data_IF_597923730399
#
_entry.id   IF_597923730399
#
_cell.length_a   1.000
_cell.length_b   1.000
_cell.length_c   1.000
_cell.angle_alpha   90.00
_cell.angle_beta   90.00
_cell.angle_gamma   90.00
#
_symmetry.space_group_name_H-M   'P 1'
#
loop_
_entity.id
_entity.type
_entity.pdbx_description
1 polymer ?
#
# COMPACT_ATOMS: atom_id res chain seq x y z
N UNK A 1 -7.53 -14.40 -0.97
CA UNK A 1 -7.00 -13.34 -1.10
C UNK A 1 -6.70 -12.94 0.04
N UNK A 2 -5.52 -12.06 0.51
CA UNK A 2 -5.64 -11.70 2.13
C UNK A 2 -6.41 -10.34 1.61
N UNK A 3 -7.87 -10.60 2.88
CA UNK A 3 -8.70 -9.91 2.99
C UNK A 3 -8.68 -8.95 4.26
N UNK A 4 -7.26 -8.97 4.66
CA UNK A 4 -7.26 -7.99 6.13
C UNK A 4 -6.54 -6.74 5.48
N UNK A 5 -7.56 -6.03 5.86
CA UNK A 5 -7.18 -4.78 5.60
C UNK A 5 -6.03 -4.05 6.16
N UNK A 6 -6.06 -2.97 5.58
CA UNK A 6 -4.15 -2.63 6.00
C UNK A 6 -4.36 -1.72 7.60
N UNK A 7 -5.52 -1.44 8.09
CA UNK A 7 -5.56 -1.33 9.53
C UNK A 7 -5.39 -2.00 10.43
N UNK A 8 -5.64 -3.38 9.98
CA UNK A 8 -4.80 -4.19 10.48
C UNK A 8 -3.17 -4.69 10.77
N UNK A 9 -2.54 -3.65 10.17
CA UNK A 9 -1.07 -4.20 10.23
C UNK A 9 -0.95 -3.03 11.01
N UNK A 10 -1.26 -1.83 10.92
CA UNK A 10 -1.41 -0.36 11.76
C UNK A 10 -1.47 -0.85 13.26
N UNK A 11 -2.88 -1.95 13.47
CA UNK A 11 -3.00 -2.06 14.76
C UNK A 11 -2.24 -3.60 15.58
N UNK A 12 -1.79 -4.05 14.32
CA UNK A 12 -1.18 -5.41 14.83
C UNK A 12 0.42 -4.35 15.66
N UNK A 13 1.02 -3.84 14.51
CA UNK A 13 2.09 -3.03 15.01
C UNK A 13 2.16 -1.85 16.13
N UNK A 14 1.29 -1.41 16.28
CA UNK A 14 0.55 -0.68 17.72
C UNK A 14 0.51 -1.82 18.84
N UNK A 15 -0.45 -3.28 18.57
CA UNK A 15 -0.11 -3.72 19.32
C UNK A 15 1.12 -4.48 20.53
N UNK A 16 1.73 -4.50 18.86
CA UNK A 16 2.93 -5.04 19.40
C UNK A 16 4.27 -4.51 19.99
N UNK A 17 4.00 -3.25 19.64
CA UNK A 17 4.43 -1.50 20.82
C UNK A 17 4.05 -1.75 21.44
N UNK A 18 3.21 -1.77 22.15
CA UNK A 18 2.32 -1.49 23.27
C UNK A 18 2.65 -2.70 23.93
N UNK A 19 2.68 -4.33 23.88
CA UNK A 19 2.68 -5.24 24.63
C UNK A 19 4.14 -6.03 24.77
N UNK A 20 5.13 -5.57 23.78
CA UNK A 20 6.38 -6.10 24.38
C UNK A 20 7.08 -4.52 23.86
N UNK A 21 8.44 -4.38 24.40
CA UNK A 21 9.84 -3.48 24.41
C UNK A 21 9.74 -4.37 23.06
N UNK A 22 9.60 -4.19 21.82
CA UNK A 22 10.23 -4.72 20.58
C UNK A 22 11.66 -3.83 20.38
N UNK A 23 12.84 -4.28 19.88
CA UNK A 23 13.71 -3.96 19.07
C UNK A 23 13.50 -3.24 18.23
N UNK A 24 13.59 -1.77 18.17
CA UNK A 24 13.17 -0.84 16.99
C UNK A 24 13.45 -1.75 15.77
N UNK A 25 14.76 -2.39 15.39
CA UNK A 25 15.35 -3.13 14.31
C UNK A 25 14.11 -4.07 14.31
N UNK A 26 13.36 -4.81 14.65
CA UNK A 26 12.56 -5.84 14.96
C UNK A 26 11.08 -5.42 14.31
N UNK A 27 10.57 -4.28 14.66
CA UNK A 27 9.76 -3.81 13.91
C UNK A 27 9.87 -2.79 12.50
N UNK A 28 11.03 -3.13 12.62
CA UNK A 28 11.45 -2.11 10.78
C UNK A 28 11.78 -3.84 10.10
N UNK A 29 12.05 -4.42 10.49
CA UNK A 29 12.01 -5.48 10.01
C UNK A 29 11.12 -6.37 9.83
N UNK A 30 9.96 -6.12 10.33
CA UNK A 30 8.55 -6.90 10.27
C UNK A 30 7.39 -6.34 9.63
N UNK A 31 7.32 -5.17 9.48
CA UNK A 31 7.55 -4.09 8.67
C UNK A 31 7.82 -4.14 6.97
N UNK A 32 9.12 -4.06 7.18
CA UNK A 32 9.57 -4.51 5.59
C UNK A 32 9.60 -5.77 5.27
N UNK A 33 9.40 -6.87 5.83
CA UNK A 33 9.13 -8.63 5.43
C UNK A 33 7.51 -8.08 4.74
N UNK A 34 6.41 -7.13 5.73
CA UNK A 34 5.42 -7.56 5.46
C UNK A 34 5.01 -6.79 4.03
N UNK A 35 5.56 -5.75 4.01
CA UNK A 35 5.59 -4.60 2.87
C UNK A 35 6.37 -5.34 1.88
N UNK A 36 6.93 -6.57 1.75
CA UNK A 36 7.79 -6.92 0.52
C UNK A 36 6.63 -8.26 0.29
N UNK A 37 6.11 -8.54 0.57
CA UNK A 37 4.54 -9.58 0.75
C UNK A 37 4.27 -9.66 -0.37
N UNK A 38 4.35 -9.24 -1.80
CA UNK A 38 3.64 -9.01 -2.62
C UNK A 38 3.49 -9.76 -4.06
N UNK A 39 3.89 -11.37 -3.48
CA UNK A 39 3.57 -12.17 -4.30
C UNK A 39 2.37 -13.22 -4.36
N UNK A 40 2.12 -13.36 -5.72
CA UNK A 40 0.72 -13.81 -6.32
C UNK A 40 1.50 -15.04 -6.88
N UNK A 41 0.74 -16.55 -6.95
CA UNK A 41 1.08 -17.36 -7.93
C UNK A 41 0.26 -17.17 -8.90
N UNK A 42 0.69 -17.32 -10.08
CA UNK A 42 -0.16 -17.79 -11.30
C UNK A 42 -1.64 -18.70 -11.07
N UNK A 43 -2.75 -17.59 -11.43
CA UNK A 43 -4.00 -18.71 -11.52
C UNK A 43 -4.19 -19.29 -13.18
N UNK A 44 -5.20 -20.28 -13.14
CA UNK A 44 -5.72 -20.72 -13.84
C UNK A 44 -6.10 -20.11 -15.00
N UNK A 45 -6.74 -19.93 -16.38
CA UNK A 45 -7.16 -18.94 -16.77
C UNK A 45 -8.54 -18.97 -16.80
N UNK A 46 -8.99 -20.21 -16.52
CA UNK A 46 -10.49 -20.69 -16.14
C UNK A 46 -10.77 -20.26 -14.85
N UNK A 47 -9.91 -19.47 -14.05
CA UNK A 47 -10.83 -19.21 -12.65
C UNK A 47 -12.11 -18.19 -13.02
N UNK A 48 -13.43 -18.28 -12.08
CA UNK A 48 -14.40 -17.20 -12.22
C UNK A 48 -13.67 -16.07 -11.88
N UNK A 49 -14.30 -14.85 -12.88
CA UNK A 49 -14.33 -13.14 -12.16
C UNK A 49 -15.54 -13.38 -10.70
N UNK A 50 -14.63 -12.76 -9.90
CA UNK A 50 -15.57 -11.98 -8.58
C UNK A 50 -16.59 -11.29 -8.91
N UNK A 51 -16.69 -10.53 -9.86
CA UNK A 51 -18.04 -10.56 -10.67
C UNK A 51 -18.03 -10.62 -12.22
N UNK A 52 -19.13 -11.05 -12.68
CA UNK A 52 -19.01 -11.52 -14.56
C UNK A 52 -19.00 -9.63 -14.71
N UNK A 53 -18.32 -9.61 -16.06
CA UNK A 53 -18.88 -8.40 -16.99
C UNK A 53 -19.96 -8.12 -17.74
N UNK A 54 -20.15 -9.36 -18.19
CA UNK A 54 -21.69 -9.82 -18.69
C UNK A 54 -22.05 -10.84 -18.71
N UNK A 55 -23.19 -11.06 -18.98
CA UNK A 55 -23.96 -12.36 -18.97
C UNK A 55 -23.30 -14.25 -19.16
N UNK A 56 -22.19 -13.45 -20.55
CA UNK A 56 -21.32 -14.64 -20.94
C UNK A 56 -20.00 -14.64 -20.73
N UNK A 57 -19.38 -13.73 -20.14
CA UNK A 57 -17.88 -13.24 -19.11
C UNK A 57 -17.56 -13.36 -17.70
N UNK A 58 -17.97 -14.58 -17.57
CA UNK A 58 -17.41 -15.53 -16.54
C UNK A 58 -16.35 -15.98 -16.04
N UNK A 59 -15.00 -15.61 -16.75
CA UNK A 59 -14.04 -16.38 -16.48
C UNK A 59 -12.95 -15.20 -17.12
N UNK A 60 -11.51 -15.50 -16.66
CA UNK A 60 -10.32 -14.71 -17.37
C UNK A 60 -10.44 -14.81 -18.64
N UNK A 61 -10.38 -16.34 -18.92
CA UNK A 61 -10.16 -16.56 -20.27
C UNK A 61 -11.50 -16.23 -21.64
N UNK A 62 -12.62 -16.25 -20.72
CA UNK A 62 -14.17 -15.20 -21.88
C UNK A 62 -13.65 -13.78 -21.88
N UNK A 63 -13.05 -13.04 -20.85
CA UNK A 63 -12.92 -11.48 -20.52
C UNK A 63 -11.58 -11.70 -21.58
N UNK A 64 -10.48 -12.20 -21.29
CA UNK A 64 -9.76 -12.72 -22.71
C UNK A 64 -10.06 -12.81 -24.08
N UNK A 65 -10.91 -13.28 -24.53
CA UNK A 65 -11.38 -13.48 -25.53
C UNK A 65 -12.49 -12.56 -26.21
N UNK A 66 -13.21 -11.99 -25.25
CA UNK A 66 -13.97 -10.22 -25.93
C UNK A 66 -12.97 -9.35 -26.01
N UNK A 67 -11.96 -9.11 -25.44
CA UNK A 67 -10.89 -8.32 -25.97
C UNK A 67 -9.94 -9.00 -26.91
N UNK A 68 -10.14 -9.53 -26.91
CA UNK A 68 -9.19 -10.51 -28.60
C UNK A 68 -9.85 -11.64 -28.84
N UNK A 69 -10.88 -11.07 -29.74
CA UNK A 69 -11.55 -12.49 -30.63
C UNK A 69 -10.97 -13.32 -31.58
N UNK A 70 -9.66 -12.61 -31.91
CA UNK A 70 -8.83 -13.15 -33.08
C UNK A 70 -7.56 -14.22 -32.58
N UNK A 71 -7.75 -14.48 -31.55
CA UNK A 71 -6.42 -15.38 -30.57
C UNK A 71 -7.10 -16.76 -30.76
N UNK A 72 -6.03 -17.56 -31.20
CA UNK A 72 -6.24 -18.55 -31.74
C UNK A 72 -5.96 -19.37 -30.42
N UNK A 73 -6.72 -20.63 -30.13
CA UNK A 73 -6.75 -21.39 -28.76
C UNK A 73 -5.41 -22.15 -28.42
N UNK A 74 -4.71 -22.09 -29.54
CA UNK A 74 -3.03 -22.62 -29.43
C UNK A 74 -2.24 -21.56 -28.59
N UNK A 75 -2.50 -20.55 -28.49
CA UNK A 75 -1.60 -19.43 -28.09
C UNK A 75 -2.28 -18.74 -26.36
N UNK A 76 -3.66 -19.39 -26.15
CA UNK A 76 -3.99 -19.22 -24.79
C UNK A 76 -3.34 -19.64 -23.65
N UNK A 77 -2.75 -19.05 -22.72
CA UNK A 77 -1.90 -19.10 -21.83
C UNK A 77 -2.79 -20.39 -20.68
N UNK A 78 -1.84 -21.07 -20.53
CA UNK A 78 -3.10 -22.02 -18.93
C UNK A 78 -3.17 -21.65 -18.21
N UNK A 79 -2.41 -20.76 -17.83
CA UNK A 79 -2.09 -19.38 -16.14
C UNK A 79 -1.99 -18.47 -16.53
N UNK A 80 -3.02 -17.43 -15.90
CA UNK A 80 -2.90 -15.72 -16.20
C UNK A 80 -1.49 -15.36 -14.87
N UNK A 81 -0.19 -14.52 -15.40
CA UNK A 81 0.16 -13.63 -14.04
C UNK A 81 -0.59 -12.34 -13.42
N UNK A 82 -1.10 -12.87 -12.50
CA UNK A 82 -2.05 -11.99 -11.80
C UNK A 82 -1.29 -10.56 -11.62
N UNK A 83 -2.07 -9.16 -12.25
CA UNK A 83 -1.39 -8.02 -11.54
C UNK A 83 -1.08 -8.07 -10.06
N UNK A 84 -0.19 -7.55 -9.94
CA UNK A 84 0.71 -7.98 -8.64
C UNK A 84 0.43 -7.04 -7.48
N UNK A 85 -0.44 -7.44 -6.57
CA UNK A 85 -0.91 -6.53 -5.57
C UNK A 85 0.20 -6.88 -4.00
N UNK A 86 0.92 -5.54 -3.99
CA UNK A 86 1.63 -5.39 -2.87
C UNK A 86 0.26 -4.80 -2.02
N UNK A 87 0.66 -5.53 -0.50
CA UNK A 87 -0.51 -5.31 0.79
C UNK A 87 -0.14 -3.45 0.68
N UNK A 88 1.02 -2.71 0.49
CA UNK A 88 1.17 -1.27 -0.08
C UNK A 88 0.88 -0.63 -1.40
N UNK A 89 -0.07 -1.17 -1.86
CA UNK A 89 -0.39 -0.33 -3.18
C UNK A 89 -0.87 0.91 -2.97
N UNK A 90 0.02 1.75 -2.95
CA UNK A 90 -0.47 3.63 -2.65
C UNK A 90 -0.92 3.89 -3.87
N UNK A 91 -1.10 3.60 -4.89
CA UNK A 91 -1.17 4.06 -6.28
C UNK A 91 -2.47 4.74 -6.13
N UNK A 92 -3.76 3.66 -5.47
CA UNK A 92 -4.97 4.33 -5.39
C UNK A 92 -5.62 5.31 -3.82
N UNK A 93 -4.38 5.69 -3.02
CA UNK A 93 -4.53 6.15 -1.87
C UNK A 93 -4.74 5.11 -0.99
N UNK A 94 -4.17 5.54 0.32
CA UNK A 94 -3.77 4.51 1.55
C UNK A 94 -4.70 3.93 2.21
N UNK A 95 -6.06 4.68 1.82
CA UNK A 95 -7.52 4.32 2.59
C UNK A 95 -8.48 3.92 1.64
N UNK A 96 -8.53 4.05 0.33
CA UNK A 96 -9.65 3.58 -0.52
C UNK A 96 -9.53 1.83 -0.52
N UNK A 97 -11.28 1.68 -0.39
CA UNK A 97 -11.58 0.35 -0.56
C UNK A 97 -11.15 -0.40 -1.58
N UNK A 98 -10.95 -1.17 -1.63
CA UNK A 98 -10.23 -2.34 -2.36
C UNK A 98 -11.72 -2.13 -3.63
N UNK A 99 -11.04 -2.03 -4.85
CA UNK A 99 -12.14 -2.16 -6.26
C UNK A 99 -11.49 -3.55 -6.81
N UNK A 100 -11.86 -4.91 -6.42
CA UNK A 100 -11.54 -6.57 -7.06
C UNK A 100 -11.75 -6.58 -8.80
N UNK A 101 -12.73 -5.78 -8.75
CA UNK A 101 -13.34 -5.61 -10.69
C UNK A 101 -12.12 -5.02 -11.17
N UNK A 102 -12.10 -3.63 -11.05
CA UNK A 102 -10.66 -2.53 -11.29
C UNK A 102 -9.76 -3.55 -11.71
N UNK A 103 -9.13 -4.33 -10.94
CA UNK A 103 -7.82 -5.28 -10.79
C UNK A 103 -7.75 -6.35 -11.69
N UNK A 104 -9.00 -7.02 -11.33
CA UNK A 104 -9.03 -8.52 -12.54
C UNK A 104 -8.90 -7.89 -13.92
N UNK A 105 -9.80 -6.99 -14.47
CA UNK A 105 -9.85 -6.36 -15.79
C UNK A 105 -8.55 -5.50 -16.22
N UNK A 106 -7.54 -4.98 -14.83
CA UNK A 106 -6.57 -4.62 -14.88
C UNK A 106 -4.96 -5.74 -15.48
N UNK A 107 -5.59 -7.07 -15.10
CA UNK A 107 -4.94 -8.47 -14.91
C UNK A 107 -4.76 -9.27 -16.36
N UNK A 108 -6.43 -8.84 -16.91
CA UNK A 108 -6.47 -9.41 -18.52
C UNK A 108 -5.69 -8.22 -19.10
N UNK A 109 -6.36 -6.99 -19.20
CA UNK A 109 -5.44 -5.91 -20.27
C UNK A 109 -3.57 -5.85 -20.20
N UNK A 110 -3.15 -6.62 -18.77
CA UNK A 110 -1.87 -6.46 -18.90
C UNK A 110 -1.56 -7.64 -19.79
N UNK A 111 -2.10 -8.89 -19.52
CA UNK A 111 -1.88 -9.78 -20.00
C UNK A 111 -2.29 -9.62 -21.57
N UNK A 112 -3.40 -9.44 -22.12
CA UNK A 112 -3.25 -9.02 -24.02
C UNK A 112 -2.22 -8.23 -24.54
N UNK A 113 -1.81 -6.83 -23.64
CA UNK A 113 -0.67 -6.51 -23.91
C UNK A 113 0.09 -7.23 -24.07
N UNK A 114 0.45 -8.51 -23.22
CA UNK A 114 1.90 -9.21 -23.15
C UNK A 114 1.35 -10.18 -24.32
N UNK A 115 0.48 -10.57 -24.79
CA UNK A 115 0.33 -11.36 -25.92
C UNK A 115 0.29 -11.05 -27.55
N UNK A 116 -0.32 -9.50 -27.65
CA UNK A 116 -0.21 -8.93 -28.51
C UNK A 116 1.05 -8.60 -29.16
N UNK A 117 2.29 -8.28 -27.88
CA UNK A 117 3.54 -8.03 -28.01
C UNK A 117 4.82 -8.89 -28.52
N UNK A 118 4.25 -10.47 -27.66
CA UNK A 118 4.60 -11.60 -28.25
C UNK A 118 3.76 -12.07 -29.46
N UNK A 119 3.10 -12.18 -30.22
CA UNK A 119 2.75 -12.62 -31.39
C UNK A 119 2.89 -11.21 -32.56
N UNK A 120 3.39 -10.08 -32.35
CA UNK A 120 4.12 -8.97 -33.22
C UNK A 120 5.47 -9.43 -33.28
N UNK A 121 6.16 -10.15 -32.04
CA UNK A 121 7.47 -10.35 -32.36
C UNK A 121 7.35 -11.66 -32.89
N UNK A 122 6.80 -12.67 -32.95
CA UNK A 122 6.87 -13.91 -33.73
C UNK A 122 6.40 -13.67 -35.43
N UNK A 123 5.37 -12.85 -35.80
CA UNK A 123 5.01 -12.31 -37.40
C UNK A 123 6.70 -11.77 -37.60
N UNK A 124 7.26 -10.81 -36.41
CA UNK A 124 8.92 -9.84 -36.99
C UNK A 124 9.53 -11.21 -37.29
N UNK A 125 9.42 -12.35 -36.53
CA UNK A 125 10.77 -12.93 -37.09
C UNK A 125 10.28 -14.42 -38.04
N UNK A 126 9.21 -14.67 -38.30
CA UNK A 126 8.45 -14.72 -39.51
C UNK A 126 8.83 -14.47 -40.62
N UNK A 127 8.54 -13.03 -40.86
CA UNK A 127 9.11 -12.64 -41.91
C UNK A 127 10.38 -12.33 -42.19
N UNK A 128 11.29 -12.10 -41.06
CA UNK A 128 12.72 -12.36 -41.14
C UNK A 128 13.40 -13.52 -41.62
N UNK A 129 12.85 -14.99 -41.22
CA UNK A 129 13.15 -16.16 -41.82
C UNK A 129 12.63 -16.74 -43.31
N UNK A 130 11.35 -15.72 -43.41
CA UNK A 130 10.95 -15.55 -45.19
C UNK A 130 12.05 -14.90 -45.90
N UNK A 131 12.70 -14.02 -45.69
CA UNK A 131 13.61 -13.21 -46.01
C UNK A 131 15.22 -14.68 -46.43
N UNK A 132 15.32 -15.01 -44.84
CA UNK A 132 16.33 -16.04 -45.38
C UNK A 132 16.51 -17.16 -46.11
N UNK A 133 15.41 -17.75 -46.48
CA UNK A 133 15.21 -18.78 -46.97
C UNK A 133 15.39 -18.77 -48.03
N UNK A 134 14.71 -17.26 -48.81
CA UNK A 134 14.82 -17.12 -50.39
C UNK A 134 16.10 -16.88 -51.12
N UNK A 135 17.25 -16.94 -50.66
CA UNK A 135 18.35 -17.12 -51.25
C UNK A 135 19.05 -17.82 -52.51
N UNK A 136 18.05 -19.12 -52.06
CA UNK A 136 18.51 -20.54 -53.50
C UNK A 136 18.48 -20.29 -54.72
N UNK A 137 17.29 -20.02 -55.39
CA UNK A 137 17.01 -20.34 -56.53
C UNK A 137 16.55 -18.75 -57.38
N UNK A 138 17.11 -18.60 -57.88
CA UNK A 138 17.18 -17.43 -58.91
C UNK A 138 17.30 -15.47 -58.87
N UNK A 139 18.22 -15.52 -58.90
CA UNK A 139 18.72 -14.15 -58.85
C UNK A 139 18.45 -12.73 -60.17
N UNK A 140 17.00 -12.25 -59.77
CA UNK A 140 17.25 -11.34 -60.37
C UNK A 140 16.14 -10.34 -59.64
N UNK A 141 15.24 -10.16 -58.66
CA UNK A 141 14.49 -9.29 -57.81
C UNK A 141 14.48 -9.31 -56.25
N UNK A 142 15.69 -9.51 -56.04
CA UNK A 142 16.49 -9.31 -54.81
C UNK A 142 16.43 -7.91 -54.26
N UNK A 143 15.69 -6.93 -54.35
CA UNK A 143 15.30 -5.45 -54.38
C UNK A 143 14.15 -5.22 -52.64
N UNK A 144 13.45 -6.44 -52.78
CA UNK A 144 12.38 -5.65 -51.64
C UNK A 144 12.62 -6.05 -50.02
N UNK A 145 13.32 -7.43 -49.72
CA UNK A 145 13.78 -7.13 -48.22
C UNK A 145 15.03 -6.12 -47.81
N UNK A 146 15.62 -6.04 -48.49
CA UNK A 146 16.41 -4.79 -48.03
C UNK A 146 15.82 -2.91 -47.71
N UNK A 147 14.85 -3.20 -48.68
CA UNK A 147 14.05 -1.89 -48.47
C UNK A 147 13.43 -1.98 -47.43
N UNK A 148 12.50 -3.52 -46.78
CA UNK A 148 11.90 -3.31 -45.81
C UNK A 148 12.74 -3.41 -44.40
N UNK A 149 13.92 -3.65 -44.27
CA UNK A 149 15.12 -3.30 -43.02
C UNK A 149 15.28 -1.79 -42.71
N UNK A 150 15.54 -1.34 -43.88
CA UNK A 150 15.82 0.24 -43.85
C UNK A 150 14.82 0.95 -43.05
N UNK A 151 13.22 0.63 -43.35
CA UNK A 151 12.04 0.97 -43.14
C UNK A 151 11.57 0.53 -41.42
N UNK A 152 12.00 -0.66 -41.21
CA UNK A 152 11.92 -0.93 -40.15
C UNK A 152 12.72 0.22 -38.70
N UNK A 153 14.22 0.47 -39.70
CA UNK A 153 15.27 1.10 -38.80
C UNK A 153 14.68 2.72 -38.41
N UNK A 154 14.00 2.89 -39.46
CA UNK A 154 13.14 4.29 -39.95
C UNK A 154 11.71 4.58 -39.13
N UNK A 155 11.38 3.43 -38.70
CA UNK A 155 10.28 3.61 -37.49
C UNK A 155 10.66 3.01 -36.49
N UNK A 156 11.54 2.88 -36.41
CA UNK A 156 11.82 2.63 -34.87
C UNK A 156 12.83 3.90 -34.19
N UNK A 157 13.05 4.96 -35.58
CA UNK A 157 13.72 5.98 -34.65
C UNK A 157 12.52 6.89 -34.88
N UNK A 158 10.81 6.67 -35.33
CA UNK A 158 9.68 7.62 -35.09
C UNK A 158 9.35 7.57 -33.73
N UNK A 159 10.08 7.97 -32.50
CA UNK A 159 8.73 8.01 -31.55
C UNK A 159 7.88 7.76 -31.73
N UNK A 160 6.95 6.50 -31.44
CA UNK A 160 5.48 5.71 -31.25
C UNK A 160 5.23 6.79 -30.38
N UNK A 161 4.06 7.42 -30.97
CA UNK A 161 3.11 8.25 -30.41
C UNK A 161 2.87 7.87 -29.28
N UNK A 162 3.25 8.01 -27.91
CA UNK A 162 3.46 7.46 -26.72
C UNK A 162 1.88 7.40 -26.00
N UNK A 163 1.19 6.58 -26.91
CA UNK A 163 -0.43 5.69 -25.72
C UNK A 163 0.70 5.78 -24.23
N UNK A 164 0.19 6.13 -23.47
CA UNK A 164 0.91 6.51 -22.06
C UNK A 164 1.38 5.21 -21.47
N UNK A 165 2.60 4.69 -21.71
CA UNK A 165 3.31 3.72 -21.33
C UNK A 165 3.59 4.28 -19.89
N UNK A 166 2.79 4.86 -18.77
CA UNK A 166 3.01 5.97 -18.01
C UNK A 166 2.77 4.95 -16.66
N UNK A 167 1.92 3.64 -16.36
CA UNK A 167 1.66 3.09 -15.91
C UNK A 167 3.16 2.20 -14.87
N UNK A 168 3.83 1.61 -15.82
CA UNK A 168 5.05 0.70 -15.52
C UNK A 168 6.12 1.69 -15.58
N UNK A 169 6.58 2.77 -15.19
CA UNK A 169 7.98 3.36 -15.30
C UNK A 169 7.67 4.74 -14.33
N UNK A 170 6.48 4.83 -13.70
CA UNK A 170 6.12 5.09 -12.27
C UNK A 170 6.93 5.28 -11.24
N UNK A 171 8.53 5.38 -11.30
CA UNK A 171 9.45 5.08 -10.44
C UNK A 171 8.32 5.47 -9.23
N UNK A 172 8.06 5.33 -7.98
CA UNK A 172 7.88 5.21 -6.95
C UNK A 172 8.03 7.04 -6.26
N UNK A 173 7.67 7.92 -6.25
CA UNK A 173 7.97 9.12 -5.73
C UNK A 173 8.04 8.66 -4.08
N UNK A 174 8.08 7.56 -3.76
CA UNK A 174 8.38 7.42 -2.51
C UNK A 174 9.64 7.87 -1.84
N UNK A 175 10.61 8.05 -2.31
CA UNK A 175 12.36 8.51 -2.28
C UNK A 175 11.36 10.47 -1.72
N UNK A 176 10.61 10.83 -2.62
CA UNK A 176 10.37 12.26 -2.26
C UNK A 176 9.50 12.18 -1.17
N UNK A 177 8.51 11.83 -0.64
CA UNK A 177 7.83 11.57 0.16
C UNK A 177 8.85 11.45 1.91
N UNK A 178 10.04 10.76 2.00
CA UNK A 178 10.68 11.23 2.92
C UNK A 178 11.77 11.80 3.18
N UNK A 179 12.00 13.11 1.51
CA UNK A 179 12.44 14.20 1.98
C UNK A 179 11.76 15.24 2.64
N UNK A 180 10.40 15.12 2.44
CA UNK A 180 9.73 16.15 3.32
C UNK A 180 9.78 16.13 5.07
N UNK A 181 10.20 14.94 5.74
CA UNK A 181 10.74 14.54 7.02
C UNK A 181 12.16 15.68 7.63
N UNK A 182 12.24 17.09 6.72
CA UNK A 182 13.37 17.53 7.25
C UNK A 182 12.57 18.12 8.65
N UNK A 183 13.82 17.46 9.73
CA UNK A 183 13.28 17.89 11.12
C UNK A 183 13.37 19.70 10.59
N UNK A 184 12.84 20.48 11.50
CA UNK A 184 13.13 21.88 11.34
C UNK A 184 13.83 22.05 12.77
N UNK A 185 14.84 22.03 12.62
CA UNK A 185 16.43 22.37 14.21
C UNK A 185 15.60 23.71 13.82
N UNK A 186 14.98 24.32 15.30
CA UNK A 186 14.82 25.58 15.32
C UNK A 186 16.07 26.18 15.84
N UNK A 187 16.57 27.13 15.87
CA UNK A 187 17.59 27.60 16.37
C UNK A 187 17.38 28.46 17.24
N UNK A 188 17.52 27.80 19.07
CA UNK A 188 17.46 28.76 20.23
C UNK A 188 18.95 29.70 20.61
N UNK A 189 18.06 31.09 20.62
CA UNK A 189 18.80 32.13 20.99
C UNK A 189 18.69 32.31 22.79
N UNK A 190 20.11 32.37 23.37
CA UNK A 190 19.89 32.73 24.76
C UNK A 190 19.30 34.25 25.19
N UNK A 191 18.67 34.36 26.01
CA UNK A 191 19.12 35.56 27.01
C UNK A 191 17.71 35.51 27.86
N UNK A 192 18.37 36.02 29.23
CA UNK A 192 18.00 36.61 30.26
C UNK A 192 17.56 35.68 31.39
N UNK A 193 18.47 35.87 32.24
CA UNK A 193 18.77 36.66 34.20
C UNK A 193 17.31 36.14 34.68
N UNK A 194 17.73 35.01 35.97
CA UNK A 194 17.18 35.58 37.62
C UNK A 194 15.82 35.08 38.14
N UNK A 195 16.36 35.06 39.43
CA UNK A 195 15.39 34.99 40.16
C UNK A 195 15.28 33.80 41.42
N UNK A 196 15.73 33.80 42.63
CA UNK A 196 15.79 33.02 43.64
C UNK A 196 14.80 31.74 43.94
N UNK A 197 15.24 31.15 44.90
CA UNK A 197 14.94 30.55 46.31
C UNK A 197 13.35 29.72 46.58
N UNK A 198 13.75 28.56 47.25
CA UNK A 198 13.26 28.53 48.17
C UNK A 198 12.36 27.16 48.97
N UNK A 199 12.91 26.63 49.69
CA UNK A 199 12.63 25.10 50.52
C UNK A 199 11.42 24.39 50.17
N UNK A 200 12.51 23.26 50.06
CA UNK A 200 12.19 21.90 51.13
C UNK A 200 11.75 22.13 52.21
N UNK A 201 10.70 20.74 52.86
CA UNK A 201 10.84 19.78 53.50
C UNK A 201 10.88 19.18 53.86
N UNK A 202 12.07 17.82 54.28
CA UNK A 202 11.95 16.53 54.30
C UNK A 202 11.04 15.72 55.67
N UNK A 203 10.50 15.04 55.78
CA UNK A 203 10.62 14.07 57.07
C UNK A 203 9.36 14.32 57.98
N UNK A 204 8.45 13.18 58.00
CA UNK A 204 8.31 12.35 59.12
C UNK A 204 7.11 11.41 59.25
N UNK A 205 7.64 10.00 59.53
CA UNK A 205 6.52 8.90 59.74
C UNK A 205 5.74 8.86 60.99
N UNK A 206 4.52 8.48 61.04
CA UNK A 206 4.12 7.84 62.14
C UNK A 206 2.57 6.99 62.03
N UNK A 207 2.41 6.10 62.11
CA UNK A 207 1.55 5.49 62.66
C UNK A 207 1.49 5.27 63.49
N UNK A 208 0.44 4.09 64.36
CA UNK A 208 -0.69 3.60 63.93
C UNK A 208 -1.80 3.89 64.38
N UNK A 209 -3.43 3.75 64.22
CA UNK A 209 -4.75 2.77 64.83
C UNK A 209 -5.54 2.89 64.32
N UNK A 210 -6.13 1.38 64.93
CA UNK A 210 -7.21 1.06 64.51
C UNK A 210 -8.60 1.88 65.19
N UNK A 211 -10.02 1.89 64.41
CA UNK A 211 -11.12 1.36 64.61
C UNK A 211 -12.25 1.60 64.01
N UNK A 212 -12.80 0.16 63.79
CA UNK A 212 -14.23 -0.19 63.49
C UNK A 212 -15.01 0.41 63.53
N UNK A 213 -15.96 1.05 62.83
CA UNK A 213 -16.91 1.20 63.15
C UNK A 213 -18.14 1.35 61.52
N UNK A 214 -19.52 0.92 61.97
CA UNK A 214 -20.13 0.44 61.39
C UNK A 214 -21.27 1.14 60.43
N UNK A 215 -21.88 1.28 59.33
CA UNK A 215 -22.86 1.44 58.41
C UNK A 215 -23.52 2.41 58.99
N UNK A 216 -23.95 3.44 57.95
CA UNK A 216 -25.15 3.17 57.02
C UNK A 216 -25.12 3.53 55.51
N UNK A 217 -26.11 3.03 54.46
CA UNK A 217 -26.06 3.43 53.32
C UNK A 217 -26.40 4.56 52.96
N UNK A 218 -25.17 5.48 52.81
CA UNK A 218 -25.15 6.65 52.22
C UNK A 218 -25.50 6.75 50.65
N UNK A 219 -26.82 6.61 50.21
CA UNK A 219 -26.80 7.63 48.82
C UNK A 219 -26.52 8.41 48.20
N UNK A 220 -25.18 8.58 47.95
CA UNK A 220 -24.54 9.24 47.69
C UNK A 220 -24.80 10.06 46.07
N UNK A 221 -26.14 11.14 46.01
CA UNK A 221 -26.38 11.84 45.15
C UNK A 221 -24.95 12.56 44.47
N UNK A 222 -24.27 12.14 43.62
CA UNK A 222 -23.06 12.85 42.93
C UNK A 222 -23.63 13.81 42.52
N UNK A 223 -23.34 14.89 42.64
CA UNK A 223 -23.91 16.20 42.01
C UNK A 223 -23.21 16.32 41.07
N UNK A 224 -24.39 16.41 39.93
CA UNK A 224 -23.99 16.58 38.65
C UNK A 224 -23.46 17.99 38.02
N UNK A 225 -22.05 18.21 38.13
CA UNK A 225 -21.28 19.16 38.27
C UNK A 225 -21.08 19.30 36.68
N UNK A 226 -21.95 20.66 36.22
CA UNK A 226 -22.14 21.46 34.83
C UNK A 226 -21.20 21.66 34.64
N UNK A 227 -20.01 21.12 33.90
CA UNK A 227 -18.68 22.03 33.26
C UNK A 227 -18.53 22.43 32.59
N UNK A 228 -18.42 23.68 32.95
CA UNK A 228 -18.58 24.75 31.32
C UNK A 228 -17.57 24.01 30.19
N UNK A 229 -18.82 24.76 29.01
CA UNK A 229 -18.32 24.16 27.98
C UNK A 229 -16.54 24.23 27.82
N UNK A 230 -15.68 23.83 27.89
CA UNK A 230 -14.18 23.46 28.09
C UNK A 230 -13.95 23.03 26.18
N UNK A 231 -13.11 23.54 25.59
CA UNK A 231 -12.64 23.53 24.28
C UNK A 231 -12.14 22.11 24.06
N UNK A 232 -13.04 21.93 22.97
CA UNK A 232 -13.08 20.08 22.30
C UNK A 232 -11.52 19.20 22.33
N UNK A 233 -10.61 19.73 22.92
CA UNK A 233 -9.19 19.05 22.24
C UNK A 233 -7.93 19.10 23.70
N UNK A 234 -8.53 19.50 24.65
CA UNK A 234 -8.72 19.21 26.15
C UNK A 234 -8.95 17.95 26.93
N UNK A 235 -9.20 16.48 26.66
CA UNK A 235 -9.74 15.45 26.92
C UNK A 235 -8.82 14.04 27.30
N UNK A 236 -8.88 14.09 28.52
CA UNK A 236 -8.41 12.55 29.29
C UNK A 236 -9.58 12.31 28.97
N UNK A 237 -9.24 10.37 28.48
CA UNK A 237 -10.59 9.70 28.20
C UNK A 237 -10.35 8.52 29.43
N UNK A 238 -11.03 8.15 30.15
CA UNK A 238 -11.41 7.69 31.38
C UNK A 238 -12.06 6.24 30.16
N UNK A 239 -11.50 5.26 29.96
CA UNK A 239 -12.66 4.19 29.56
C UNK A 239 -12.97 3.14 30.64
N UNK A 240 -12.31 3.09 31.90
CA UNK A 240 -12.92 2.55 32.97
C UNK A 240 -13.97 2.55 33.07
N UNK A 241 -14.99 2.77 32.34
CA UNK A 241 -16.32 3.41 32.63
C UNK A 241 -16.70 2.10 31.72
N UNK A 242 -16.05 1.89 30.52
CA UNK A 242 -16.19 0.80 29.47
C UNK A 242 -15.83 -0.56 29.66
N UNK A 243 -14.77 -0.99 30.88
CA UNK A 243 -14.50 -2.28 31.43
C UNK A 243 -12.73 -2.23 31.16
N UNK A 244 -12.61 -1.16 30.75
CA UNK A 244 -10.79 -1.09 30.11
C UNK A 244 -10.23 -0.29 31.41
N UNK A 245 -9.16 -0.93 31.80
CA UNK A 245 -8.63 -0.06 33.34
C UNK A 245 -7.21 0.64 32.27
N UNK A 246 -7.77 1.75 32.08
CA UNK A 246 -6.79 2.71 30.83
C UNK A 246 -7.68 3.86 31.01
N UNK A 247 -6.73 4.79 31.06
CA UNK A 247 -6.95 6.60 30.85
C UNK A 247 -6.10 6.83 30.11
N UNK A 248 -6.77 7.39 28.87
CA UNK A 248 -6.12 8.29 27.65
C UNK A 248 -5.80 9.57 27.78
N UNK A 249 -4.52 10.34 28.61
CA UNK A 249 -4.35 11.37 28.49
C UNK A 249 -3.63 12.22 27.44
N UNK A 250 -4.24 12.82 26.73
CA UNK A 250 -3.19 13.81 25.39
C UNK A 250 -2.80 15.40 26.07
N UNK A 251 -2.63 15.35 27.05
CA UNK A 251 -2.22 16.51 27.81
C UNK A 251 -0.38 16.14 27.65
N UNK A 252 0.02 16.85 26.69
CA UNK A 252 1.85 16.76 26.72
C UNK A 252 1.77 18.08 26.52
N UNK A 253 1.90 18.16 28.59
CA UNK A 253 3.04 19.87 28.68
C UNK A 253 4.34 19.74 28.31
N UNK A 254 5.20 20.07 27.37
CA UNK A 254 6.65 20.11 27.05
C UNK A 254 7.12 20.60 28.15
N UNK A 255 7.50 19.65 29.27
CA UNK A 255 8.55 19.93 30.05
C UNK A 255 10.18 20.77 29.70
N UNK A 256 10.03 21.47 29.62
CA UNK A 256 11.18 22.47 29.27
C UNK A 256 12.41 22.48 30.22
N UNK A 257 12.90 22.06 30.59
CA UNK A 257 14.67 21.98 31.01
C UNK A 257 15.71 22.87 30.12
#
# INVERSE_FOLDING_TARGET
MPIAPPYFLLLFLFSTTMHARPCFYCMVLLTAMFMSTCYWPPIPIQTPLVRPWAENVTTFADALHLMMPNLPDEKLPSTIPVADRCWCDLSNGFFASFNTTKWEEQTVVRLKDSLEKEMAAEEEERERQECETGEGEDVAYSTTCAEILDRHQANATTPATAFPQSYLDRRPYIWDMFRAFKFVSTPSTPNVSAGNDTKTPLTAASAPDVSRSSTPDVKKTIPFRSTAPQPWLRREYDLRQFGFAMVLDFGWSGSHS
#
